data_IF_219346855275
#
_entry.id   IF_219346855275
#
_cell.length_a   1.000
_cell.length_b   1.000
_cell.length_c   1.000
_cell.angle_alpha   90.00
_cell.angle_beta   90.00
_cell.angle_gamma   90.00
#
_symmetry.space_group_name_H-M   'P 1'
#
loop_
_entity.id
_entity.type
_entity.pdbx_description
1 polymer ?
#
# COMPACT_ATOMS: atom_id res chain seq x y z
N UNK A 1 -18.35 -18.02 -50.94
CA UNK A 1 -17.58 -18.16 -50.08
C UNK A 1 -17.43 -16.94 -48.77
N UNK A 2 -18.37 -17.73 -47.27
CA UNK A 2 -17.93 -16.16 -46.35
C UNK A 2 -16.99 -16.95 -45.45
N UNK A 3 -15.85 -15.01 -44.59
CA UNK A 3 -15.17 -16.06 -44.26
C UNK A 3 -15.77 -15.81 -42.91
N UNK A 4 -15.47 -17.03 -42.25
CA UNK A 4 -16.07 -17.09 -40.75
C UNK A 4 -14.77 -16.39 -39.92
N UNK A 5 -15.28 -15.46 -39.26
CA UNK A 5 -14.42 -15.04 -38.48
C UNK A 5 -14.78 -15.16 -37.00
N UNK A 6 -14.31 -16.79 -36.57
CA UNK A 6 -14.20 -17.40 -35.25
C UNK A 6 -13.00 -16.59 -34.29
N UNK A 7 -12.50 -15.60 -34.84
CA UNK A 7 -10.83 -15.56 -33.70
C UNK A 7 -11.12 -14.67 -32.59
N UNK A 8 -12.29 -13.77 -32.74
CA UNK A 8 -12.48 -12.82 -31.68
C UNK A 8 -13.51 -12.90 -30.12
N UNK A 9 -14.34 -14.65 -30.13
CA UNK A 9 -14.96 -14.62 -28.93
C UNK A 9 -15.02 -15.35 -27.85
N UNK A 10 -13.05 -16.16 -28.33
CA UNK A 10 -12.87 -17.43 -27.47
C UNK A 10 -12.17 -15.97 -26.03
N UNK A 11 -11.09 -14.91 -26.51
CA UNK A 11 -10.21 -14.37 -25.83
C UNK A 11 -11.36 -13.78 -24.77
N UNK A 12 -12.21 -13.28 -25.12
CA UNK A 12 -13.37 -12.24 -24.02
C UNK A 12 -13.49 -13.44 -22.53
N UNK A 13 -13.64 -14.90 -22.29
CA UNK A 13 -14.11 -15.47 -21.65
C UNK A 13 -12.67 -15.57 -20.94
N UNK A 14 -11.53 -16.26 -21.33
CA UNK A 14 -10.67 -15.81 -20.60
C UNK A 14 -10.22 -14.93 -19.75
N UNK A 15 -10.08 -13.80 -19.91
CA UNK A 15 -9.78 -13.00 -19.65
C UNK A 15 -10.46 -12.30 -18.06
N UNK A 16 -11.32 -12.30 -18.17
CA UNK A 16 -12.89 -12.47 -16.98
C UNK A 16 -12.26 -13.84 -15.99
N UNK A 17 -12.04 -14.89 -16.28
CA UNK A 17 -11.88 -15.62 -15.52
C UNK A 17 -10.26 -15.46 -14.76
N UNK A 18 -9.76 -14.86 -15.42
CA UNK A 18 -8.16 -15.05 -14.75
C UNK A 18 -8.06 -13.49 -14.01
N UNK A 19 -9.03 -12.65 -14.37
CA UNK A 19 -9.07 -11.65 -13.34
C UNK A 19 -10.15 -11.54 -12.11
N UNK A 20 -11.29 -12.58 -12.14
CA UNK A 20 -11.82 -12.90 -10.83
C UNK A 20 -10.96 -13.65 -10.06
N UNK A 21 -9.71 -15.07 -10.59
CA UNK A 21 -8.97 -16.33 -10.46
C UNK A 21 -7.78 -14.72 -9.59
N UNK A 22 -7.60 -14.03 -9.89
CA UNK A 22 -6.28 -12.79 -9.28
C UNK A 22 -6.80 -12.07 -8.20
N UNK A 23 -8.18 -11.48 -8.23
CA UNK A 23 -8.86 -10.60 -7.45
C UNK A 23 -9.34 -11.78 -6.10
N UNK A 24 -9.71 -13.02 -5.83
CA UNK A 24 -9.99 -13.99 -5.13
C UNK A 24 -8.17 -14.44 -4.78
N UNK A 25 -7.28 -14.77 -5.28
CA UNK A 25 -5.53 -14.78 -4.50
C UNK A 25 -5.11 -13.55 -3.70
N UNK A 26 -5.38 -12.47 -4.33
CA UNK A 26 -5.11 -10.88 -3.63
C UNK A 26 -5.72 -11.02 -2.21
N UNK A 27 -6.65 -11.45 -2.53
CA UNK A 27 -7.87 -11.19 -1.26
C UNK A 27 -7.70 -12.10 -0.10
N UNK A 28 -7.29 -13.50 -0.26
CA UNK A 28 -6.64 -14.31 0.88
C UNK A 28 -5.12 -13.91 1.09
N UNK A 29 -4.19 -13.53 0.53
CA UNK A 29 -3.12 -12.98 0.48
C UNK A 29 -3.29 -11.95 1.89
N UNK A 30 -4.05 -11.09 1.40
CA UNK A 30 -4.02 -9.91 2.98
C UNK A 30 -4.61 -9.99 4.16
N UNK A 31 -5.41 -11.94 4.03
CA UNK A 31 -5.72 -12.36 5.35
C UNK A 31 -4.46 -12.74 6.49
N UNK A 32 -3.18 -12.98 5.73
CA UNK A 32 -1.83 -13.38 6.23
C UNK A 32 -0.94 -12.29 7.12
N UNK A 33 -1.26 -10.83 6.55
CA UNK A 33 -1.27 -10.13 7.36
C UNK A 33 -1.08 -9.27 8.43
N UNK A 34 -1.98 -9.72 9.11
CA UNK A 34 -2.44 -9.36 9.89
C UNK A 34 -1.73 -9.55 11.60
N UNK A 35 -0.11 -9.49 11.08
CA UNK A 35 0.68 -9.83 12.53
C UNK A 35 1.06 -8.47 13.13
N UNK A 36 -0.20 -7.90 14.25
CA UNK A 36 0.48 -6.78 15.05
C UNK A 36 1.85 -6.26 14.70
N UNK A 37 1.83 -4.73 14.14
CA UNK A 37 3.51 -4.14 13.99
C UNK A 37 3.66 -3.76 12.69
N UNK A 38 5.00 -3.30 12.12
CA UNK A 38 5.32 -2.42 10.97
C UNK A 38 4.57 -3.29 9.74
N UNK A 39 3.97 -4.54 9.75
CA UNK A 39 3.51 -4.93 8.48
C UNK A 39 2.41 -4.35 7.61
N UNK A 40 1.47 -3.53 8.83
CA UNK A 40 0.44 -2.61 8.43
C UNK A 40 0.13 -1.89 7.09
N UNK A 41 1.39 -1.37 7.60
CA UNK A 41 1.71 0.17 6.55
C UNK A 41 2.11 -0.81 5.35
N UNK A 42 2.83 -1.44 5.03
CA UNK A 42 3.13 -2.50 4.12
C UNK A 42 1.92 -2.99 3.11
N UNK A 43 1.16 -4.09 4.16
CA UNK A 43 0.10 -4.47 3.44
C UNK A 43 -1.57 -3.33 2.93
N UNK A 44 -1.37 -2.20 3.74
CA UNK A 44 -2.04 -1.38 3.41
C UNK A 44 -2.03 -0.63 1.80
N UNK A 45 -0.68 -0.48 2.00
CA UNK A 45 -0.07 0.54 0.63
C UNK A 45 0.23 -1.08 -0.41
N UNK A 46 0.49 -1.74 -0.10
CA UNK A 46 0.42 -2.84 -1.53
C UNK A 46 -0.96 -2.95 -1.91
N UNK A 47 -2.13 -3.40 -1.65
CA UNK A 47 -3.29 -3.47 -1.51
C UNK A 47 -4.38 -2.28 -1.89
N UNK A 48 -4.13 -0.96 -1.53
CA UNK A 48 -4.48 -0.08 -1.41
C UNK A 48 -3.56 0.34 -2.80
N UNK A 49 -2.29 0.34 -3.45
CA UNK A 49 -1.42 0.78 -4.74
C UNK A 49 -2.12 -0.26 -6.26
N UNK A 50 -2.33 -1.51 -5.53
CA UNK A 50 -2.89 -2.17 -6.85
C UNK A 50 -4.19 -2.20 -7.04
N UNK A 51 -4.72 -1.96 -6.23
CA UNK A 51 -6.26 -1.41 -6.77
C UNK A 51 -6.78 -0.14 -7.58
N UNK A 52 -5.90 0.52 -6.41
CA UNK A 52 -5.84 2.05 -7.44
C UNK A 52 -5.21 2.03 -8.36
N UNK A 53 -4.34 0.99 -8.81
CA UNK A 53 -3.67 0.76 -10.15
C UNK A 53 -4.37 0.44 -10.99
N UNK A 54 -5.48 -0.91 -11.02
CA UNK A 54 -6.31 -1.23 -11.33
C UNK A 54 -7.68 -0.28 -12.34
N UNK A 55 -8.22 0.26 -10.90
CA UNK A 55 -8.99 0.98 -10.93
C UNK A 55 -9.07 2.42 -11.58
N UNK A 56 -7.65 2.79 -11.71
CA UNK A 56 -7.04 4.07 -12.62
C UNK A 56 -6.75 3.27 -13.81
N UNK A 57 -6.62 2.54 -13.95
CA UNK A 57 -6.09 1.71 -15.13
C UNK A 57 -7.17 1.92 -16.42
N UNK A 58 -8.56 1.52 -15.56
CA UNK A 58 -9.79 1.69 -16.74
C UNK A 58 -10.00 3.03 -16.96
N UNK A 59 -9.58 4.28 -16.28
CA UNK A 59 -10.09 5.83 -16.66
C UNK A 59 -8.81 6.34 -17.32
N UNK A 60 -7.95 5.67 -17.21
CA UNK A 60 -6.45 6.85 -17.77
C UNK A 60 -5.54 5.82 -18.22
N UNK A 61 -5.79 4.52 -18.27
CA UNK A 61 -4.64 4.06 -19.19
C UNK A 61 -3.52 3.75 -18.43
N UNK A 62 -2.10 3.42 -18.82
CA UNK A 62 -0.98 3.69 -17.84
C UNK A 62 -1.04 5.03 -17.16
N UNK A 63 -1.27 5.81 -17.57
CA UNK A 63 -1.10 7.57 -16.87
C UNK A 63 -1.88 6.87 -15.75
N UNK A 64 -3.57 6.56 -15.70
CA UNK A 64 -4.53 6.41 -15.09
C UNK A 64 -3.85 5.36 -13.95
N UNK A 65 -3.85 4.32 -14.05
CA UNK A 65 -3.20 3.36 -13.64
C UNK A 65 -2.13 4.28 -12.37
N UNK A 66 -1.32 4.80 -13.00
CA UNK A 66 0.50 5.30 -11.78
C UNK A 66 -0.38 6.02 -11.01
N UNK A 67 -1.32 7.09 -11.48
CA UNK A 67 -2.13 7.98 -10.77
C UNK A 67 -3.20 7.37 -9.39
N UNK A 68 -3.96 6.42 -9.78
CA UNK A 68 -4.42 5.69 -8.88
C UNK A 68 -3.57 4.79 -8.00
N UNK A 69 -2.73 4.09 -8.78
CA UNK A 69 -1.76 3.30 -8.07
C UNK A 69 -0.93 4.09 -6.78
N UNK A 70 -0.64 5.51 -6.71
CA UNK A 70 -0.25 6.77 -5.79
C UNK A 70 -0.92 6.73 -4.80
N UNK A 71 -2.59 7.04 -5.22
CA UNK A 71 -3.42 7.42 -4.55
C UNK A 71 -3.70 6.58 -3.16
N UNK A 72 -3.68 5.03 -4.10
CA UNK A 72 -4.47 4.27 -3.46
C UNK A 72 -3.41 3.61 -2.49
N UNK A 73 -1.95 3.76 -2.90
CA UNK A 73 -0.59 3.57 -1.86
C UNK A 73 -0.55 4.04 -0.65
N UNK A 74 -0.51 5.47 -1.20
CA UNK A 74 -1.01 6.20 -0.20
C UNK A 74 -2.13 6.28 0.82
N UNK A 75 -2.88 6.32 0.53
CA UNK A 75 -4.29 5.99 1.08
C UNK A 75 -4.26 4.47 1.75
N UNK A 76 -3.60 3.61 1.51
CA UNK A 76 -3.80 2.26 2.28
C UNK A 76 -2.66 2.15 3.45
N UNK A 77 -1.18 3.15 2.78
CA UNK A 77 -0.49 2.91 3.20
C UNK A 77 -0.59 3.58 5.45
N UNK A 78 -1.21 5.37 4.94
CA UNK A 78 -1.79 6.03 6.11
C UNK A 78 -2.63 5.42 6.96
N UNK A 79 -3.74 4.55 6.42
CA UNK A 79 -4.77 3.44 6.98
C UNK A 79 -3.73 2.66 8.00
N UNK A 80 -3.14 2.03 7.72
CA UNK A 80 -2.04 0.94 8.20
C UNK A 80 -0.74 1.24 8.59
N UNK A 81 -0.14 2.48 9.09
CA UNK A 81 0.77 2.79 9.58
C UNK A 81 0.43 3.28 11.15
N UNK A 82 1.63 3.27 11.74
CA UNK A 82 1.35 4.07 13.36
C UNK A 82 0.87 5.56 13.25
N UNK A 83 -0.42 5.98 14.03
CA UNK A 83 -0.87 7.01 14.34
C UNK A 83 0.16 8.45 13.74
N UNK A 84 1.18 8.14 14.38
CA UNK A 84 2.62 9.47 14.50
C UNK A 84 3.28 9.21 13.19
N UNK A 85 2.91 8.22 12.38
CA UNK A 85 3.98 8.01 11.04
C UNK A 85 2.88 8.18 9.49
N UNK A 86 1.59 8.13 9.70
CA UNK A 86 0.83 8.21 8.90
C UNK A 86 1.33 9.28 7.60
N UNK A 87 2.11 10.60 7.97
CA UNK A 87 2.02 10.91 6.58
C UNK A 87 3.48 10.65 5.51
N UNK A 88 4.34 10.02 6.39
CA UNK A 88 5.72 9.39 5.88
C UNK A 88 5.38 8.17 5.27
N UNK A 89 4.38 7.03 5.85
CA UNK A 89 3.96 6.06 4.96
C UNK A 89 3.28 6.30 4.30
N UNK A 90 2.47 7.98 3.67
CA UNK A 90 1.31 8.13 2.68
C UNK A 90 2.03 8.06 1.43
N UNK A 91 3.31 8.86 1.63
CA UNK A 91 4.36 9.51 0.92
C UNK A 91 5.13 8.26 0.59
N UNK A 92 5.70 7.38 1.39
CA UNK A 92 6.40 6.11 0.81
C UNK A 92 5.85 5.30 0.25
N UNK A 93 4.57 4.91 0.95
CA UNK A 93 3.43 3.87 -0.12
C UNK A 93 3.04 4.45 -0.92
N UNK A 94 2.77 6.16 -1.47
CA UNK A 94 2.01 6.69 -2.80
C UNK A 94 3.51 6.71 -3.40
N UNK A 95 4.40 7.28 -3.74
CA UNK A 95 5.38 7.17 -4.51
C UNK A 95 5.64 5.41 -4.70
N UNK A 96 5.62 4.58 -3.98
CA UNK A 96 6.87 3.51 -4.60
C UNK A 96 5.79 3.01 -5.21
N UNK A 97 4.02 3.21 -4.97
CA UNK A 97 2.99 2.31 -5.67
C UNK A 97 2.65 3.02 -7.05
N UNK A 98 3.29 4.33 -7.19
CA UNK A 98 3.22 4.72 -8.57
C UNK A 98 4.67 4.91 -8.99
N UNK A 99 5.87 4.67 -8.72
CA UNK A 99 6.77 4.20 -9.39
C UNK A 99 6.75 3.07 -9.93
N UNK A 100 6.66 2.20 -8.84
CA UNK A 100 6.59 0.54 -9.13
C UNK A 100 5.76 0.48 -10.45
N UNK A 101 4.37 1.06 -10.34
CA UNK A 101 3.08 0.76 -11.54
C UNK A 101 3.71 1.29 -12.49
N UNK A 102 4.77 2.55 -12.90
CA UNK A 102 5.67 2.56 -14.34
C UNK A 102 6.65 1.87 -14.27
N UNK A 103 7.32 1.02 -13.46
CA UNK A 103 8.32 0.29 -14.22
C UNK A 103 7.83 -1.10 -14.70
N UNK A 104 6.97 -1.43 -13.49
CA UNK A 104 6.02 -2.34 -13.36
C UNK A 104 5.18 -2.91 -15.05
N UNK A 105 4.95 -1.72 -15.48
CA UNK A 105 4.08 -1.68 -16.75
C UNK A 105 4.81 -1.84 -18.04
N UNK A 106 6.37 -1.04 -17.71
CA UNK A 106 7.30 -1.09 -18.93
C UNK A 106 8.15 -2.48 -18.93
N UNK A 107 7.89 -3.51 -17.91
CA UNK A 107 7.88 -4.90 -18.32
C UNK A 107 7.26 -6.08 -18.36
N UNK A 108 6.56 -5.88 -18.10
CA UNK A 108 5.00 -6.66 -18.32
C UNK A 108 3.94 -5.66 -18.71
N UNK A 109 3.75 -4.99 -18.80
CA UNK A 109 2.28 -4.51 -19.64
C UNK A 109 1.19 -3.98 -18.17
N UNK A 110 0.27 -4.30 -18.36
CA UNK A 110 -0.93 -4.06 -17.17
C UNK A 110 -0.50 -4.49 -15.66
N UNK A 111 -0.24 -5.92 -16.29
CA UNK A 111 -0.21 -6.81 -15.10
C UNK A 111 1.18 -6.94 -14.26
N UNK A 112 2.32 -6.16 -15.51
CA UNK A 112 3.36 -5.76 -15.02
C UNK A 112 3.31 -4.67 -13.79
N UNK A 113 2.35 -3.68 -13.86
CA UNK A 113 2.00 -2.24 -14.06
C UNK A 113 1.26 -2.69 -12.20
N UNK A 114 0.40 -3.70 -11.85
CA UNK A 114 -0.45 -3.98 -10.97
C UNK A 114 0.53 -4.47 -9.99
N UNK A 115 1.31 -5.46 -10.42
CA UNK A 115 2.50 -6.25 -9.74
C UNK A 115 3.45 -5.29 -8.54
N UNK A 116 3.73 -4.32 -9.59
CA UNK A 116 4.69 -3.08 -9.85
C UNK A 116 4.39 -2.42 -8.32
N UNK A 117 2.74 -1.98 -8.90
CA UNK A 117 2.33 -0.75 -7.75
C UNK A 117 2.01 -1.62 -6.65
N UNK A 118 1.47 -2.82 -6.15
CA UNK A 118 1.07 -3.67 -4.51
C UNK A 118 2.61 -3.44 -4.28
N UNK A 119 4.17 -4.35 -4.96
CA UNK A 119 5.17 -4.53 -4.35
C UNK A 119 5.71 -2.94 -4.06
N UNK A 120 5.40 -1.95 -4.95
CA UNK A 120 5.88 -0.78 -4.27
C UNK A 120 5.53 -0.28 -3.62
N UNK A 121 3.96 -0.22 -3.31
CA UNK A 121 3.05 0.51 -2.68
C UNK A 121 3.21 -0.16 -1.56
N UNK A 122 3.96 -1.52 -0.69
CA UNK A 122 4.03 -2.10 0.29
C UNK A 122 5.37 -1.90 0.56
N UNK A 123 6.36 -1.97 -0.25
CA UNK A 123 7.86 -1.55 0.60
C UNK A 123 8.05 -0.28 0.69
N UNK A 124 7.35 0.76 -0.20
CA UNK A 124 7.40 2.07 0.53
C UNK A 124 6.47 2.42 1.85
N UNK A 125 5.47 1.89 1.39
CA UNK A 125 4.98 2.03 3.07
C UNK A 125 5.54 1.43 4.06
N UNK A 126 5.74 0.42 4.04
CA UNK A 126 7.34 -0.12 5.39
C UNK A 126 7.96 0.85 5.13
N UNK A 127 8.60 1.26 4.32
CA UNK A 127 9.67 2.44 4.76
C UNK A 127 9.82 3.58 5.48
N UNK A 128 8.56 4.21 4.44
CA UNK A 128 7.87 5.35 5.35
C UNK A 128 7.88 5.24 6.55
N UNK A 129 7.20 4.46 7.14
CA UNK A 129 6.45 3.95 8.26
C UNK A 129 8.03 3.95 9.59
N UNK A 130 8.56 3.30 8.90
CA UNK A 130 9.87 2.62 10.00
C UNK A 130 10.75 4.55 9.46
N UNK A 131 10.99 5.30 8.81
CA UNK A 131 11.45 6.54 8.78
C UNK A 131 10.80 7.57 9.54
N UNK A 132 9.67 7.33 9.91
CA UNK A 132 8.40 7.74 10.71
C UNK A 132 8.88 7.78 11.96
N UNK A 133 9.11 6.61 12.73
CA UNK A 133 9.60 5.98 14.37
C UNK A 133 11.08 6.31 14.59
N UNK A 134 12.13 6.79 13.49
CA UNK A 134 13.18 7.02 13.86
C UNK A 134 13.19 8.48 13.93
N UNK A 135 12.44 9.15 13.35
CA UNK A 135 12.18 11.16 13.25
C UNK A 135 11.57 11.04 14.46
N UNK A 136 10.90 10.51 15.13
CA UNK A 136 9.81 10.45 16.67
C UNK A 136 11.20 10.18 17.50
N UNK A 137 11.78 9.62 17.09
CA UNK A 137 13.01 9.19 18.33
C UNK A 137 14.24 9.46 18.41
N UNK A 138 14.25 11.20 17.40
CA UNK A 138 15.70 11.88 17.03
C UNK A 138 15.48 13.00 18.02
N UNK A 139 13.66 12.85 18.28
CA UNK A 139 13.19 14.59 18.52
C UNK A 139 13.35 14.68 19.92
N UNK A 140 13.54 13.38 20.95
CA UNK A 140 13.57 13.10 22.57
C UNK A 140 14.24 13.72 23.05
N UNK A 141 15.26 14.83 23.08
CA UNK A 141 16.35 14.91 24.02
C UNK A 141 16.22 16.18 24.91
N UNK A 142 14.44 16.45 24.91
CA UNK A 142 13.84 17.55 25.68
C UNK A 142 13.57 16.99 27.04
N UNK A 143 14.51 16.73 27.97
CA UNK A 143 14.20 15.92 29.26
C UNK A 143 13.42 17.59 29.91
N UNK A 144 12.20 16.88 30.29
CA UNK A 144 11.86 17.93 31.10
C UNK A 144 10.51 16.34 32.04
N UNK A 145 11.39 15.71 33.07
CA UNK A 145 10.58 14.79 34.07
C UNK A 145 10.60 15.37 35.47
N UNK A 146 9.04 15.95 34.83
CA UNK A 146 8.53 16.37 36.28
C UNK A 146 7.62 15.54 36.94
N UNK A 147 8.72 14.73 37.75
CA UNK A 147 8.53 13.74 38.51
C UNK A 147 7.97 14.36 39.91
N UNK A 148 6.35 14.40 39.61
CA UNK A 148 5.53 14.75 40.91
C UNK A 148 5.94 13.16 41.68
N UNK A 149 6.92 12.96 42.37
CA UNK A 149 6.62 12.45 43.49
C UNK A 149 5.95 12.98 44.84
N UNK A 150 4.50 12.09 44.86
CA UNK A 150 3.64 12.20 45.99
C UNK A 150 4.42 11.86 47.01
N UNK A 151 5.00 12.19 47.84
CA UNK A 151 5.70 12.01 49.03
C UNK A 151 4.31 11.59 49.83
N UNK A 152 3.96 10.36 50.46
CA UNK A 152 2.52 9.99 50.95
C UNK A 152 3.28 10.06 52.82
N UNK A 153 3.47 11.85 53.23
CA UNK A 153 3.97 11.44 55.00
C UNK A 153 2.92 10.87 55.64
N UNK A 154 3.03 9.35 55.97
CA UNK A 154 2.48 8.68 57.07
C UNK A 154 2.85 9.16 58.40
N UNK A 155 1.73 10.13 58.83
CA UNK A 155 1.92 10.45 60.48
C UNK A 155 0.89 9.79 61.28
N UNK A 156 1.46 8.77 61.73
CA UNK A 156 0.96 7.86 63.07
C UNK A 156 1.25 9.33 64.28
N UNK A 157 0.37 9.58 64.93
CA UNK A 157 -0.25 9.69 66.22
C UNK A 157 -1.34 9.30 66.89
#
# INVERSE_FOLDING_TARGET
>A
MTPVNNGKKCRNISVRSLALSAFVIGLFAAQGAMAAGDGTAAVGGGLGGALGNVVGGQLGGSTGAAIGAGVGGAAGSAVGASKGNRNEAAIGGGLGAAGGSVVGNSLGGSTGSTIGAGLGGAAGGAVGNNLGDDGNNGGSHSGHGNGHKHKHKNKNH
#
